data_IF_467273688322
#
_entry.id   IF_467273688322
#
_cell.length_a   1.000
_cell.length_b   1.000
_cell.length_c   1.000
_cell.angle_alpha   90.00
_cell.angle_beta   90.00
_cell.angle_gamma   90.00
#
_symmetry.space_group_name_H-M   'P 1'
#
loop_
_entity.id
_entity.type
_entity.pdbx_description
1 polymer ?
#
# COMPACT_ATOMS: atom_id res chain seq x y z
N UNK A 1 -33.93 29.85 23.57
CA UNK A 1 -33.94 29.63 21.44
C UNK A 1 -33.22 29.98 20.85
N UNK A 2 -33.19 28.74 20.34
CA UNK A 2 -33.24 28.99 18.93
C UNK A 2 -32.67 30.09 17.98
N UNK A 3 -32.10 29.64 17.15
CA UNK A 3 -31.51 30.08 16.08
C UNK A 3 -32.65 30.99 14.97
N UNK A 4 -32.56 31.47 13.80
CA UNK A 4 -32.12 31.26 12.79
C UNK A 4 -31.41 32.23 11.72
N UNK A 5 -30.09 31.68 11.61
CA UNK A 5 -30.40 31.36 9.32
C UNK A 5 -29.64 32.84 8.93
N UNK A 6 -28.70 32.22 7.79
CA UNK A 6 -28.01 33.02 7.01
C UNK A 6 -28.33 34.72 6.55
N UNK A 7 -27.49 35.41 5.84
CA UNK A 7 -26.77 35.27 4.46
C UNK A 7 -25.43 35.61 4.30
N UNK A 8 -24.33 35.46 4.18
CA UNK A 8 -23.60 36.55 2.84
C UNK A 8 -22.36 35.18 2.72
N UNK A 9 -22.79 34.59 1.18
CA UNK A 9 -21.50 33.47 0.92
C UNK A 9 -20.46 35.18 -0.06
N UNK A 10 -19.32 34.85 0.46
CA UNK A 10 -17.71 35.04 -0.42
C UNK A 10 -17.83 34.10 -1.38
N UNK A 11 -18.29 34.18 -2.60
CA UNK A 11 -17.67 33.62 -3.58
C UNK A 11 -16.21 34.12 -4.36
N UNK A 12 -15.78 32.97 -3.32
CA UNK A 12 -14.00 33.02 -4.13
C UNK A 12 -14.64 31.75 -4.91
N UNK A 13 -14.44 32.48 -6.52
CA UNK A 13 -14.46 32.03 -7.42
C UNK A 13 -12.73 30.71 -7.92
N UNK A 14 -13.17 29.92 -7.14
CA UNK A 14 -11.66 28.92 -8.03
C UNK A 14 -11.80 28.24 -9.38
N UNK A 15 -10.74 28.25 -9.94
CA UNK A 15 -11.15 27.66 -11.14
C UNK A 15 -11.11 26.68 -11.69
N UNK A 16 -13.02 26.14 -11.33
CA UNK A 16 -13.24 25.11 -11.84
C UNK A 16 -12.71 24.75 -13.56
N UNK A 17 -11.29 24.37 -13.59
CA UNK A 17 -11.13 23.66 -14.86
C UNK A 17 -9.79 22.92 -14.75
N UNK A 18 -9.61 21.93 -13.67
CA UNK A 18 -8.67 21.16 -13.30
C UNK A 18 -9.65 19.70 -13.62
N UNK A 19 -9.80 19.01 -15.20
CA UNK A 19 -10.39 17.88 -15.53
C UNK A 19 -9.14 17.10 -15.00
N UNK A 20 -9.27 16.49 -13.83
CA UNK A 20 -8.39 15.65 -12.95
C UNK A 20 -8.12 14.65 -13.82
N UNK A 21 -6.65 14.74 -14.36
CA UNK A 21 -6.44 13.66 -15.73
C UNK A 21 -5.40 12.61 -14.66
N UNK A 22 -6.70 11.59 -14.93
CA UNK A 22 -6.42 10.18 -14.52
C UNK A 22 -5.63 9.35 -15.69
N UNK A 23 -4.87 9.02 -15.28
CA UNK A 23 -3.27 8.05 -15.75
C UNK A 23 -3.69 7.55 -16.95
N UNK A 24 -4.41 6.76 -17.21
CA UNK A 24 -5.12 6.15 -18.63
C UNK A 24 -5.20 7.03 -19.37
N UNK A 25 -6.18 8.04 -18.94
CA UNK A 25 -6.55 8.94 -20.13
C UNK A 25 -5.47 10.09 -20.69
N UNK A 26 -4.89 10.10 -19.47
CA UNK A 26 -3.37 11.22 -19.72
C UNK A 26 -2.27 10.24 -21.07
N UNK A 27 -2.38 9.47 -20.54
CA UNK A 27 -1.60 8.19 -21.63
C UNK A 27 -1.94 8.00 -22.77
N UNK A 28 -3.56 8.00 -23.22
CA UNK A 28 -3.72 7.04 -24.03
C UNK A 28 -5.05 8.05 -24.64
N UNK A 29 -5.31 9.24 -24.52
CA UNK A 29 -5.87 10.22 -25.62
C UNK A 29 -5.35 10.58 -26.50
N UNK A 30 -4.13 9.84 -26.81
CA UNK A 30 -3.53 9.65 -28.54
C UNK A 30 -3.11 8.25 -28.76
N UNK A 31 -3.31 6.97 -28.35
CA UNK A 31 -3.43 5.56 -28.72
C UNK A 31 -4.43 4.97 -29.15
N UNK A 32 -4.55 5.35 -30.55
CA UNK A 32 -5.81 4.65 -31.64
C UNK A 32 -5.41 3.39 -31.56
N UNK A 33 -6.61 2.26 -31.35
CA UNK A 33 -6.16 1.07 -30.95
C UNK A 33 -5.52 0.12 -31.80
N UNK A 34 -5.58 0.64 -33.03
CA UNK A 34 -5.20 0.36 -34.20
C UNK A 34 -3.38 0.36 -34.93
N UNK A 35 -2.80 1.83 -33.75
CA UNK A 35 -1.70 1.63 -33.90
C UNK A 35 -0.55 1.69 -32.55
N UNK A 36 -0.39 0.00 -32.08
CA UNK A 36 0.13 0.12 -31.16
C UNK A 36 1.09 -0.41 -31.51
N UNK A 37 2.64 0.18 -31.27
CA UNK A 37 3.65 -0.39 -32.05
C UNK A 37 4.65 0.93 -32.77
N UNK A 38 3.69 2.13 -33.06
CA UNK A 38 4.83 3.20 -33.88
C UNK A 38 5.47 3.47 -33.04
N UNK A 39 6.73 3.94 -33.35
CA UNK A 39 7.28 4.93 -32.82
C UNK A 39 6.97 6.14 -31.96
N UNK A 40 5.47 6.67 -32.35
CA UNK A 40 5.01 7.91 -31.83
C UNK A 40 4.16 7.09 -30.52
N UNK A 41 3.73 6.06 -30.62
CA UNK A 41 3.57 5.30 -29.45
C UNK A 41 4.26 4.96 -28.38
N UNK A 42 5.27 4.72 -28.58
CA UNK A 42 6.05 4.01 -27.84
C UNK A 42 6.28 5.82 -26.97
N UNK A 43 6.86 6.85 -27.83
CA UNK A 43 7.02 7.92 -27.23
C UNK A 43 5.66 9.25 -26.41
N UNK A 44 4.37 8.75 -27.02
CA UNK A 44 3.15 9.00 -25.74
C UNK A 44 3.27 8.07 -24.48
N UNK A 45 3.36 6.90 -24.57
CA UNK A 45 3.64 6.24 -23.13
C UNK A 45 4.60 6.74 -22.66
N UNK A 46 5.92 6.93 -22.85
CA UNK A 46 7.03 7.30 -21.92
C UNK A 46 6.75 8.98 -21.56
N UNK A 47 6.19 10.05 -22.29
CA UNK A 47 5.72 11.36 -22.23
C UNK A 47 4.79 11.50 -20.88
N UNK A 48 4.23 10.23 -20.93
CA UNK A 48 2.85 10.29 -19.88
C UNK A 48 3.60 9.73 -18.67
N UNK A 49 3.88 8.86 -18.76
CA UNK A 49 4.86 7.61 -17.67
C UNK A 49 5.77 9.16 -16.90
N UNK A 50 6.25 9.82 -17.89
CA UNK A 50 7.83 11.04 -17.13
C UNK A 50 7.11 11.92 -16.30
N UNK A 51 5.99 11.76 -16.74
CA UNK A 51 4.83 12.89 -16.31
C UNK A 51 3.99 12.52 -14.85
N UNK A 52 4.10 11.49 -14.47
CA UNK A 52 3.76 10.86 -12.95
C UNK A 52 4.61 11.00 -12.23
N UNK A 53 4.45 11.07 -10.87
CA UNK A 53 5.23 11.74 -9.71
C UNK A 53 5.75 10.00 -9.43
N UNK A 54 7.40 10.06 -9.48
CA UNK A 54 8.33 8.56 -8.91
C UNK A 54 7.61 7.67 -8.20
N UNK A 55 7.06 8.51 -6.91
CA UNK A 55 6.60 8.10 -5.32
C UNK A 55 5.08 7.11 -6.22
N UNK A 56 4.64 7.54 -6.96
CA UNK A 56 3.55 6.82 -7.61
C UNK A 56 3.73 5.02 -7.90
N UNK A 57 4.48 5.15 -8.92
CA UNK A 57 5.46 3.37 -9.28
C UNK A 57 5.59 2.82 -7.82
N UNK A 58 6.93 3.75 -6.53
CA UNK A 58 7.15 2.94 -5.72
C UNK A 58 6.03 2.13 -4.58
N UNK A 59 4.94 3.47 -4.61
CA UNK A 59 3.66 2.93 -3.80
C UNK A 59 3.04 1.80 -4.02
N UNK A 60 2.74 1.94 -5.50
CA UNK A 60 1.97 0.63 -6.51
C UNK A 60 3.01 -0.39 -6.69
N UNK A 61 4.04 -0.63 -6.47
CA UNK A 61 5.10 -1.75 -5.99
C UNK A 61 5.13 -2.35 -4.64
N UNK A 62 5.43 -1.25 -3.30
CA UNK A 62 4.45 -1.40 -2.30
C UNK A 62 3.53 -2.40 -2.15
N UNK A 63 2.45 -1.89 -2.65
CA UNK A 63 0.94 -2.59 -2.87
C UNK A 63 1.14 -3.62 -3.45
N UNK A 64 1.88 -3.80 -4.84
CA UNK A 64 1.49 -5.10 -5.66
C UNK A 64 2.46 -6.06 -4.45
N UNK A 65 3.84 -5.91 -4.06
CA UNK A 65 4.66 -6.36 -3.36
C UNK A 65 3.72 -7.50 -1.93
N UNK A 66 2.82 -6.40 -1.33
CA UNK A 66 2.19 -6.99 -0.52
C UNK A 66 0.61 -7.79 -0.94
N UNK A 67 -0.08 -7.22 -1.59
CA UNK A 67 -1.24 -8.07 -1.78
C UNK A 67 -1.55 -8.07 -3.20
N UNK A 68 -0.80 -8.00 -3.89
CA UNK A 68 -0.40 -8.18 -5.67
C UNK A 68 -0.81 -9.56 -5.94
N UNK A 69 -1.46 -9.79 -7.54
CA UNK A 69 -0.50 -10.97 -7.92
C UNK A 69 -0.68 -10.61 -9.38
N UNK A 70 0.13 -11.01 -10.15
CA UNK A 70 0.10 -10.87 -11.46
C UNK A 70 0.53 -11.98 -12.50
N UNK A 71 -0.84 -12.46 -13.18
CA UNK A 71 -1.28 -13.90 -13.69
C UNK A 71 -0.69 -13.53 -14.65
N UNK A 72 0.13 -14.61 -15.45
CA UNK A 72 0.80 -14.47 -16.62
C UNK A 72 0.20 -15.86 -17.78
N UNK A 73 -0.55 -15.88 -18.79
CA UNK A 73 -0.93 -16.86 -19.10
C UNK A 73 0.49 -17.57 -19.93
N UNK A 74 0.14 -18.85 -20.45
CA UNK A 74 1.44 -19.91 -21.14
C UNK A 74 1.20 -19.27 -22.06
N UNK A 75 0.38 -18.96 -22.70
CA UNK A 75 -0.31 -18.60 -24.41
C UNK A 75 -1.38 -17.59 -24.50
N UNK A 76 -1.48 -17.30 -25.67
CA UNK A 76 -2.10 -15.94 -25.69
C UNK A 76 -3.78 -16.41 -26.21
N UNK A 77 -3.97 -18.19 -25.82
CA UNK A 77 -5.36 -18.66 -25.81
C UNK A 77 -5.67 -19.66 -24.41
N UNK A 78 -6.74 -19.53 -24.55
CA UNK A 78 -6.84 -20.55 -23.39
C UNK A 78 -7.66 -22.08 -24.46
N UNK A 79 -8.31 -22.79 -23.43
CA UNK A 79 -8.47 -23.87 -24.17
C UNK A 79 -9.87 -23.77 -25.11
N UNK A 80 -10.44 -22.90 -24.96
CA UNK A 80 -11.89 -22.84 -25.52
C UNK A 80 -11.66 -21.68 -26.57
N UNK A 81 -10.08 -21.14 -27.06
CA UNK A 81 -9.96 -20.52 -28.00
C UNK A 81 -9.76 -19.00 -28.44
N UNK A 82 -10.53 -18.41 -26.85
CA UNK A 82 -10.48 -17.06 -26.03
C UNK A 82 -9.38 -16.61 -25.74
N UNK A 83 -9.20 -15.27 -26.03
CA UNK A 83 -7.88 -14.62 -25.89
C UNK A 83 -7.65 -14.46 -24.47
N UNK A 84 -6.54 -14.88 -24.20
CA UNK A 84 -5.71 -14.39 -22.52
C UNK A 84 -4.50 -13.86 -22.37
N UNK A 85 -4.69 -12.53 -21.54
CA UNK A 85 -3.62 -12.17 -21.66
C UNK A 85 -3.09 -11.57 -19.78
N UNK A 86 -2.17 -11.36 -19.73
CA UNK A 86 -1.87 -10.95 -18.10
C UNK A 86 -2.60 -9.78 -17.57
N UNK A 87 -2.60 -10.15 -15.79
CA UNK A 87 -3.61 -9.63 -15.40
C UNK A 87 -3.04 -9.27 -13.90
N UNK A 88 -3.55 -8.28 -13.33
CA UNK A 88 -2.79 -7.79 -11.97
C UNK A 88 -4.66 -8.05 -11.07
N UNK A 89 -3.97 -8.37 -10.08
CA UNK A 89 -5.09 -8.92 -9.29
C UNK A 89 -4.45 -7.77 -7.51
N UNK A 90 -5.05 -7.04 -6.99
CA UNK A 90 -5.02 -6.64 -5.60
C UNK A 90 -5.89 -7.40 -4.95
N UNK A 91 -5.71 -8.01 -3.69
CA UNK A 91 -6.54 -8.37 -2.68
C UNK A 91 -6.58 -8.15 -1.88
N UNK A 92 -7.28 -7.70 -0.93
CA UNK A 92 -7.38 -7.27 0.88
C UNK A 92 -8.50 -7.29 1.61
N UNK A 93 -8.50 -6.55 2.64
CA UNK A 93 -9.66 -6.51 3.33
C UNK A 93 -10.85 -6.13 2.72
N UNK A 94 -12.36 -6.55 2.93
CA UNK A 94 -13.56 -5.98 2.53
C UNK A 94 -13.49 -4.32 2.61
N UNK A 95 -13.04 -4.10 3.97
CA UNK A 95 -13.18 -2.60 4.79
C UNK A 95 -12.42 -1.79 3.73
N UNK A 96 -11.24 -2.41 2.79
CA UNK A 96 -10.40 -1.79 1.80
C UNK A 96 -11.05 -1.54 0.68
N UNK A 97 -12.41 -1.70 0.26
CA UNK A 97 -12.54 -1.33 -1.12
C UNK A 97 -12.57 0.15 -1.31
N UNK A 98 -12.94 1.34 -0.79
CA UNK A 98 -12.95 2.64 -0.94
C UNK A 98 -11.30 3.09 -1.90
N UNK A 99 -10.25 2.34 -0.78
CA UNK A 99 -8.79 2.97 -1.37
C UNK A 99 -8.67 2.35 -2.74
N UNK A 100 -9.43 1.06 -3.03
CA UNK A 100 -9.11 0.44 -4.18
C UNK A 100 -10.05 0.86 -5.23
N UNK A 101 -11.23 1.58 -4.86
CA UNK A 101 -11.71 2.71 -6.02
C UNK A 101 -11.26 3.60 -6.37
N UNK A 102 -10.36 4.43 -5.03
CA UNK A 102 -9.56 5.45 -5.35
C UNK A 102 -8.61 5.30 -6.29
N UNK A 103 -8.32 4.62 -6.29
CA UNK A 103 -7.00 3.65 -7.29
C UNK A 103 -7.11 3.08 -8.40
N UNK A 104 -8.64 3.05 -8.73
CA UNK A 104 -9.63 2.99 -9.93
C UNK A 104 -9.69 4.15 -10.43
N UNK A 105 -10.14 5.11 -9.79
CA UNK A 105 -10.22 6.56 -10.02
C UNK A 105 -8.71 7.43 -11.00
N UNK A 106 -7.80 7.29 -10.01
CA UNK A 106 -6.27 7.66 -10.32
C UNK A 106 -5.93 7.18 -11.74
N UNK A 107 -5.87 5.85 -11.56
CA UNK A 107 -5.09 4.87 -12.65
C UNK A 107 -5.41 5.41 -13.94
N UNK A 108 -7.55 5.66 -13.82
CA UNK A 108 -8.05 5.62 -14.86
C UNK A 108 -8.75 4.28 -15.62
N UNK A 109 -8.73 3.56 -14.32
CA UNK A 109 -9.61 2.04 -14.81
C UNK A 109 -10.99 1.94 -15.06
N UNK A 110 -11.59 1.25 -15.77
CA UNK A 110 -12.95 0.26 -15.40
C UNK A 110 -13.30 0.42 -14.26
N UNK A 111 -14.38 1.44 -13.90
CA UNK A 111 -15.05 1.66 -12.50
C UNK A 111 -15.56 0.00 -12.03
N UNK A 112 -15.88 -0.66 -12.60
CA UNK A 112 -16.02 -2.33 -11.72
C UNK A 112 -15.00 -3.35 -11.61
N UNK A 113 -13.41 -2.35 -11.86
CA UNK A 113 -12.27 -3.00 -11.85
C UNK A 113 -11.96 -3.42 -10.24
N UNK A 114 -12.23 -2.15 -9.61
CA UNK A 114 -12.71 -2.98 -7.42
C UNK A 114 -14.35 -3.28 -7.34
N UNK A 115 -14.00 -4.22 -6.66
CA UNK A 115 -15.62 -4.60 -6.00
C UNK A 115 -15.22 -5.64 -4.84
N UNK A 116 -15.96 -6.09 -4.65
CA UNK A 116 -16.11 -7.25 -3.21
C UNK A 116 -16.48 -8.44 -3.70
N UNK A 117 -15.61 -9.55 -3.34
CA UNK A 117 -16.09 -11.17 -3.84
C UNK A 117 -15.84 -11.82 -2.47
N UNK A 118 -17.25 -12.52 -2.65
CA UNK A 118 -17.37 -13.53 -1.84
C UNK A 118 -16.17 -14.52 -1.55
N UNK A 119 -15.85 -14.95 -0.51
CA UNK A 119 -14.45 -16.09 -0.36
C UNK A 119 -14.84 -17.27 0.67
N UNK A 120 -14.13 -18.55 0.63
CA UNK A 120 -14.49 -19.57 1.63
C UNK A 120 -14.16 -19.01 3.41
N UNK A 121 -13.92 -17.95 3.34
CA UNK A 121 -13.36 -17.12 4.48
C UNK A 121 -13.77 -15.90 4.68
N UNK A 122 -14.92 -15.14 4.30
CA UNK A 122 -15.79 -14.27 3.86
C UNK A 122 -15.57 -13.36 3.11
N UNK A 123 -15.68 -12.08 2.93
CA UNK A 123 -15.37 -11.11 1.84
C UNK A 123 -14.34 -10.15 2.06
N UNK A 124 -13.60 -10.49 0.35
CA UNK A 124 -12.20 -9.66 0.38
C UNK A 124 -12.87 -8.48 -0.74
N UNK A 125 -12.25 -7.42 -0.76
CA UNK A 125 -11.80 -5.92 -1.72
C UNK A 125 -11.34 -6.97 -2.93
N UNK A 126 -11.64 -6.92 -3.93
CA UNK A 126 -10.54 -7.03 -5.12
C UNK A 126 -10.45 -5.99 -6.16
N UNK A 127 -9.06 -5.15 -6.39
CA UNK A 127 -9.33 -4.94 -7.30
C UNK A 127 -8.45 -5.18 -8.83
N UNK A 128 -8.95 -5.96 -9.87
CA UNK A 128 -8.86 -6.82 -10.73
C UNK A 128 -8.79 -5.45 -12.00
N UNK A 129 -7.41 -5.44 -12.36
CA UNK A 129 -6.61 -4.87 -14.02
C UNK A 129 -6.69 -6.26 -14.92
N UNK A 130 -7.56 -6.11 -15.92
CA UNK A 130 -7.55 -6.96 -16.96
C UNK A 130 -7.53 -6.24 -18.07
N UNK A 131 -6.77 -4.78 -18.42
CA UNK A 131 -6.82 -4.51 -19.81
C UNK A 131 -5.52 -4.37 -20.28
N UNK A 132 -5.42 -4.76 -21.47
CA UNK A 132 -4.28 -5.02 -22.29
C UNK A 132 -3.42 -3.89 -22.11
N UNK A 133 -3.62 -2.56 -22.12
CA UNK A 133 -2.76 -1.83 -22.45
C UNK A 133 -2.58 -1.06 -20.73
N UNK A 134 -4.02 -1.38 -19.63
CA UNK A 134 -3.49 -1.02 -18.68
C UNK A 134 -2.42 -1.83 -17.73
N UNK A 135 -2.46 -3.54 -17.90
CA UNK A 135 -1.71 -4.20 -17.21
C UNK A 135 -0.01 -3.39 -17.72
N UNK A 136 0.10 -3.01 -19.21
CA UNK A 136 1.26 -3.06 -19.53
C UNK A 136 1.56 -1.65 -19.02
N UNK A 137 0.88 -1.30 -18.70
CA UNK A 137 1.28 0.53 -18.08
C UNK A 137 1.77 0.26 -16.63
N UNK A 138 1.10 -0.78 -16.11
CA UNK A 138 1.04 -1.13 -14.86
C UNK A 138 2.84 -1.69 -14.36
N UNK A 139 3.04 -2.68 -15.26
CA UNK A 139 4.23 -2.93 -15.83
C UNK A 139 5.40 -1.73 -15.65
N UNK A 140 5.30 -0.85 -16.69
CA UNK A 140 6.00 -0.01 -16.66
C UNK A 140 6.15 0.74 -15.21
N UNK A 141 5.19 0.90 -14.79
CA UNK A 141 5.50 1.37 -13.52
C UNK A 141 5.73 0.78 -11.93
N UNK A 142 5.95 -0.63 -12.28
CA UNK A 142 6.60 -1.78 -11.40
C UNK A 142 8.04 -1.80 -11.99
N UNK A 143 8.83 -1.33 -12.74
CA UNK A 143 9.32 -2.07 -13.51
C UNK A 143 10.84 -1.12 -12.64
N UNK A 144 11.98 -1.30 -12.07
CA UNK A 144 12.79 -0.83 -11.09
C UNK A 144 12.22 -0.23 -10.45
N UNK A 145 11.24 -0.58 -9.64
CA UNK A 145 10.84 -0.31 -7.99
C UNK A 145 10.17 -1.37 -7.29
N UNK A 146 10.17 -2.27 -7.70
CA UNK A 146 10.17 -3.75 -6.84
C UNK A 146 11.64 -3.84 -5.89
N UNK A 147 10.93 -4.63 -4.92
CA UNK A 147 12.27 -5.13 -3.68
C UNK A 147 12.56 -5.83 -3.22
N UNK A 148 11.38 -7.17 -3.74
CA UNK A 148 11.38 -8.51 -3.08
C UNK A 148 11.38 -9.21 -4.80
N UNK A 149 11.43 -10.97 -4.34
CA UNK A 149 11.69 -12.00 -5.25
C UNK A 149 10.66 -11.87 -6.66
N UNK A 150 9.57 -10.90 -6.23
CA UNK A 150 8.50 -10.71 -7.18
C UNK A 150 8.63 -10.58 -8.54
N UNK A 151 10.02 -9.79 -8.50
CA UNK A 151 10.74 -9.45 -10.14
C UNK A 151 10.70 -10.13 -11.13
N UNK A 152 10.47 -11.75 -10.90
CA UNK A 152 10.75 -12.83 -11.63
C UNK A 152 9.28 -13.04 -11.84
N UNK A 153 8.35 -12.79 -11.33
CA UNK A 153 7.08 -12.37 -12.30
C UNK A 153 6.58 -11.63 -13.35
N UNK A 154 7.51 -10.17 -12.82
CA UNK A 154 7.19 -9.07 -13.64
C UNK A 154 7.75 -9.56 -14.94
N UNK A 155 9.30 -9.99 -15.12
CA UNK A 155 10.34 -10.77 -16.40
C UNK A 155 9.32 -11.71 -17.04
N UNK A 156 8.19 -12.42 -16.31
CA UNK A 156 7.80 -13.59 -16.87
C UNK A 156 6.40 -12.76 -17.69
N UNK A 157 5.88 -11.13 -17.13
CA UNK A 157 5.13 -10.80 -18.11
C UNK A 157 5.54 -9.94 -18.85
N UNK A 158 6.88 -9.15 -18.73
CA UNK A 158 7.49 -8.83 -19.90
C UNK A 158 7.96 -9.28 -20.82
N UNK A 159 8.06 -10.56 -20.73
CA UNK A 159 8.32 -11.25 -22.15
C UNK A 159 7.11 -11.86 -23.16
N UNK A 160 6.14 -12.02 -22.20
CA UNK A 160 4.79 -12.46 -22.62
C UNK A 160 4.56 -10.85 -23.41
N UNK A 161 4.41 -9.57 -22.92
CA UNK A 161 4.11 -8.93 -23.74
C UNK A 161 5.10 -8.85 -25.18
N UNK A 162 6.44 -8.94 -25.03
CA UNK A 162 7.40 -8.65 -26.15
C UNK A 162 7.29 -10.13 -27.53
N UNK A 163 6.65 -10.99 -27.21
CA UNK A 163 6.41 -12.14 -27.78
C UNK A 163 5.00 -12.13 -28.51
N UNK A 164 3.80 -11.75 -27.67
CA UNK A 164 2.42 -11.81 -28.20
C UNK A 164 2.14 -10.34 -28.59
N UNK A 165 2.51 -9.49 -28.61
CA UNK A 165 1.74 -7.77 -28.58
C UNK A 165 3.38 -7.21 -29.40
N UNK A 166 2.54 -6.17 -30.23
CA UNK A 166 3.11 -5.46 -30.71
C UNK A 166 3.85 -3.52 -29.93
N UNK A 167 3.36 -4.06 -28.55
CA UNK A 167 4.07 -3.15 -27.16
C UNK A 167 5.22 -2.47 -27.77
N UNK A 168 5.72 -1.44 -27.30
CA UNK A 168 7.45 -0.78 -26.76
C UNK A 168 7.95 -2.31 -26.24
N UNK A 169 8.85 -2.46 -26.15
CA UNK A 169 10.11 -3.40 -25.48
C UNK A 169 10.08 -2.70 -24.37
N UNK A 170 10.19 -3.43 -23.37
CA UNK A 170 10.09 -2.69 -22.12
C UNK A 170 12.00 -4.15 -21.36
N UNK A 171 12.93 -3.29 -21.27
CA UNK A 171 14.06 -3.58 -20.47
C UNK A 171 13.50 -3.62 -18.95
N UNK A 172 13.93 -4.90 -18.76
CA UNK A 172 13.63 -5.35 -17.48
C UNK A 172 15.04 -4.26 -16.37
N UNK A 173 14.69 -4.29 -15.00
CA UNK A 173 15.45 -3.11 -14.55
C UNK A 173 15.50 -3.81 -13.24
N UNK A 174 16.81 -3.94 -12.38
CA UNK A 174 17.05 -4.53 -11.15
C UNK A 174 15.61 -3.93 -10.37
N UNK A 175 15.88 -4.56 -9.20
CA UNK A 175 15.31 -4.42 -7.94
C UNK A 175 15.91 -3.30 -7.37
N UNK A 176 14.75 -2.21 -6.83
CA UNK A 176 15.07 -0.95 -6.30
C UNK A 176 15.93 -1.22 -4.83
N UNK A 177 17.21 -0.48 -4.62
CA UNK A 177 17.59 -0.92 -3.47
C UNK A 177 17.71 0.64 -2.17
N UNK A 178 17.20 1.53 -2.92
CA UNK A 178 17.82 2.89 -2.40
C UNK A 178 16.67 2.83 -1.02
N UNK A 179 17.54 3.57 -0.22
CA UNK A 179 16.96 3.76 1.21
C UNK A 179 15.14 3.82 1.59
N UNK A 180 15.16 2.90 2.54
CA UNK A 180 13.29 2.67 2.40
C UNK A 180 12.93 4.35 2.92
N UNK A 181 13.71 5.20 3.67
CA UNK A 181 13.10 6.28 3.72
C UNK A 181 13.18 7.18 2.52
N UNK A 182 13.32 6.84 1.84
CA UNK A 182 13.55 7.54 0.32
C UNK A 182 12.30 7.80 -0.80
N UNK A 183 10.96 7.41 -0.45
CA UNK A 183 10.05 7.18 -0.72
C UNK A 183 8.79 6.14 -0.69
N UNK A 184 7.65 5.56 -0.99
CA UNK A 184 6.54 5.71 -0.23
C UNK A 184 6.38 4.04 -0.38
N UNK A 185 7.21 3.40 -1.29
CA UNK A 185 7.16 1.63 -1.19
C UNK A 185 6.90 1.31 0.04
N UNK A 186 7.57 1.38 1.09
CA UNK A 186 7.25 0.98 2.58
C UNK A 186 6.06 1.14 2.87
N UNK A 187 5.18 1.99 2.95
CA UNK A 187 4.08 2.42 3.49
C UNK A 187 3.16 1.31 2.83
N UNK A 188 3.09 1.45 1.68
CA UNK A 188 2.13 0.28 0.90
C UNK A 188 1.87 -1.34 1.40
N UNK A 189 3.67 -1.70 1.28
CA UNK A 189 4.10 -2.87 1.56
C UNK A 189 3.49 -3.39 2.78
N UNK A 190 3.87 -1.83 3.33
CA UNK A 190 3.39 -2.25 5.57
C UNK A 190 1.85 -2.55 5.06
N UNK A 191 0.80 -1.41 4.00
CA UNK A 191 -0.67 -2.10 4.45
C UNK A 191 -0.89 -3.08 4.70
N UNK A 192 -0.87 -4.40 3.61
CA UNK A 192 -1.13 -5.56 4.01
C UNK A 192 -0.21 -6.31 5.13
N UNK A 193 1.05 -6.56 5.41
CA UNK A 193 1.18 -7.69 6.66
C UNK A 193 2.10 -7.25 7.84
N UNK A 194 1.78 -5.48 7.79
CA UNK A 194 1.91 -4.78 9.00
C UNK A 194 0.61 -4.78 10.16
N UNK A 195 1.03 -4.64 11.33
CA UNK A 195 0.28 -4.22 12.60
C UNK A 195 0.78 -3.46 13.32
N UNK A 196 -0.09 -2.41 13.84
CA UNK A 196 0.21 -1.31 15.20
C UNK A 196 -0.70 -1.45 16.27
N UNK A 197 0.14 -1.84 16.86
CA UNK A 197 -0.18 -2.54 18.23
C UNK A 197 -0.13 -1.64 19.76
N UNK A 198 -1.16 -1.30 20.59
CA UNK A 198 -0.99 -0.65 21.65
C UNK A 198 -1.59 -1.44 22.77
N UNK A 199 -0.52 -2.17 23.43
CA UNK A 199 -0.50 -3.28 24.60
C UNK A 199 -0.60 -2.52 25.59
N UNK A 200 -1.89 -2.69 26.79
CA UNK A 200 -1.78 -2.59 28.11
C UNK A 200 -1.91 -3.50 29.18
N UNK A 201 -0.81 -3.68 30.05
CA UNK A 201 -0.47 -4.58 31.26
C UNK A 201 -0.71 -3.61 32.60
N UNK A 202 -1.49 -4.47 33.22
CA UNK A 202 -1.13 -4.17 34.81
C UNK A 202 0.28 -4.70 35.16
N UNK A 203 0.10 -3.25 36.27
CA UNK A 203 1.71 -3.23 36.89
C UNK A 203 1.23 -5.18 37.76
N UNK A 204 2.02 -5.70 37.92
CA UNK A 204 2.30 -6.87 39.34
C UNK A 204 2.58 -6.50 40.48
N UNK A 205 2.56 -6.65 41.74
CA UNK A 205 2.68 -6.20 43.17
C UNK A 205 3.93 -5.40 42.97
N UNK A 206 4.05 -4.17 44.01
CA UNK A 206 5.44 -3.53 44.12
C UNK A 206 4.97 -2.45 44.56
N UNK A 207 6.12 -0.53 44.97
CA UNK A 207 5.41 0.10 45.96
C UNK A 207 4.45 0.90 44.25
N UNK A 208 4.28 0.51 43.40
CA UNK A 208 3.27 1.06 42.32
C UNK A 208 2.38 0.13 42.22
N UNK A 209 1.77 -0.23 43.08
CA UNK A 209 0.47 -1.29 42.60
C UNK A 209 -0.57 -0.65 42.30
N UNK A 210 -1.07 -1.13 41.23
CA UNK A 210 -2.49 -0.65 40.54
C UNK A 210 -2.18 0.33 39.26
N UNK A 211 -0.89 0.53 38.90
CA UNK A 211 -0.55 0.80 37.78
C UNK A 211 -0.28 0.93 35.88
N UNK A 212 -0.96 0.97 35.32
CA UNK A 212 -0.71 0.31 33.41
C UNK A 212 0.21 0.81 33.34
N UNK A 213 0.92 0.19 32.39
CA UNK A 213 1.99 0.10 31.50
C UNK A 213 1.66 -0.24 29.78
N UNK A 214 1.96 1.33 29.05
CA UNK A 214 1.64 1.03 27.81
C UNK A 214 2.53 1.14 26.73
N UNK A 215 2.40 -0.58 26.14
CA UNK A 215 3.80 -0.38 25.39
C UNK A 215 2.81 -0.75 23.75
N UNK A 216 3.71 -0.02 23.16
CA UNK A 216 3.55 0.31 21.48
C UNK A 216 4.59 -0.41 20.80
N UNK A 217 3.54 -0.99 19.52
CA UNK A 217 4.43 -1.70 18.82
C UNK A 217 3.77 -1.35 17.12
N UNK A 218 4.90 -1.74 16.36
CA UNK A 218 4.76 -2.00 15.09
C UNK A 218 5.38 -3.60 14.72
N UNK A 219 4.49 -4.16 13.86
CA UNK A 219 4.87 -5.37 13.46
C UNK A 219 4.66 -5.82 12.13
N UNK A 220 5.60 -6.18 11.16
CA UNK A 220 5.56 -5.95 10.11
C UNK A 220 6.22 -7.69 9.65
N UNK A 221 5.55 -8.93 9.59
CA UNK A 221 5.73 -10.19 9.08
C UNK A 221 5.55 -10.60 7.87
N UNK A 222 6.61 -11.25 7.31
CA UNK A 222 6.60 -12.41 5.90
C UNK A 222 6.60 -13.74 6.12
N UNK A 223 6.24 -14.22 5.08
CA UNK A 223 6.84 -15.67 4.74
C UNK A 223 8.23 -16.05 4.42
N UNK A 224 8.97 -16.79 5.70
CA UNK A 224 10.24 -16.90 5.28
C UNK A 224 10.91 -16.82 3.76
N UNK A 225 9.90 -18.32 2.91
CA UNK A 225 10.06 -18.10 1.48
C UNK A 225 8.98 -17.59 0.57
N UNK A 226 9.45 -17.27 -0.21
CA UNK A 226 8.03 -16.97 -1.28
C UNK A 226 7.54 -17.88 -1.80
N UNK A 227 6.10 -18.62 -1.93
CA UNK A 227 5.61 -20.09 -2.54
C UNK A 227 6.01 -20.02 -3.72
N UNK A 228 5.74 -19.16 -4.78
CA UNK A 228 6.30 -19.08 -5.99
C UNK A 228 7.53 -19.51 -6.88
N UNK A 229 8.56 -18.96 -6.36
CA UNK A 229 9.96 -18.46 -6.21
C UNK A 229 10.75 -19.50 -5.64
N UNK A 230 10.25 -20.19 -4.66
CA UNK A 230 11.39 -20.66 -3.67
C UNK A 230 12.30 -19.51 -3.34
N UNK A 231 12.35 -18.34 -3.09
CA UNK A 231 13.31 -17.45 -2.49
C UNK A 231 13.48 -16.76 -1.56
N UNK A 232 14.32 -17.04 -0.21
CA UNK A 232 14.20 -16.10 0.39
C UNK A 232 13.53 -14.96 0.97
N UNK A 233 12.72 -14.45 1.70
CA UNK A 233 12.15 -13.29 2.11
C UNK A 233 13.15 -12.37 2.94
N UNK A 234 14.15 -13.28 3.61
CA UNK A 234 15.38 -12.66 4.47
C UNK A 234 15.79 -11.54 4.17
N UNK A 235 16.79 -10.92 2.76
CA UNK A 235 17.38 -10.34 2.35
C UNK A 235 16.34 -8.84 2.64
N UNK A 236 15.37 -8.91 2.08
CA UNK A 236 14.44 -7.86 2.25
C UNK A 236 14.14 -7.45 3.69
N UNK A 237 13.93 -8.32 4.54
CA UNK A 237 13.15 -8.54 5.71
C UNK A 237 14.36 -7.54 6.76
N UNK A 238 15.62 -8.24 6.42
CA UNK A 238 16.69 -7.59 7.02
C UNK A 238 17.03 -6.33 6.82
N UNK A 239 16.75 -5.94 5.27
CA UNK A 239 16.97 -4.56 4.71
C UNK A 239 16.11 -3.38 5.72
N UNK A 240 14.46 -4.37 5.87
CA UNK A 240 13.72 -2.73 6.90
C UNK A 240 14.30 -3.33 7.83
N UNK A 241 14.65 -4.09 8.71
CA UNK A 241 14.51 -3.73 10.26
C UNK A 241 15.58 -3.67 10.65
N UNK A 242 16.91 -3.13 9.74
CA UNK A 242 17.96 -2.54 9.70
C UNK A 242 17.54 -0.72 9.65
N UNK A 243 16.64 -0.75 8.68
CA UNK A 243 16.36 0.59 8.78
C UNK A 243 15.17 1.41 9.74
N UNK A 244 14.46 0.15 10.18
CA UNK A 244 13.16 0.38 11.00
C UNK A 244 13.80 0.64 13.11
N UNK A 245 14.51 -0.38 12.99
CA UNK A 245 14.63 -0.95 14.37
C UNK A 245 16.42 -0.70 14.75
N UNK A 246 16.64 -0.28 13.88
CA UNK A 246 18.26 -0.05 13.79
C UNK A 246 19.35 -1.40 14.16
N UNK A 247 18.53 -2.41 14.44
CA UNK A 247 19.10 -3.83 14.62
C UNK A 247 19.19 -4.41 13.60
N UNK A 248 20.65 -5.31 13.46
CA UNK A 248 21.10 -6.43 11.54
C UNK A 248 20.24 -7.20 11.49
N UNK A 249 19.87 -7.98 12.38
CA UNK A 249 19.12 -9.05 12.37
C UNK A 249 17.20 -9.48 12.40
N UNK A 250 16.69 -9.43 11.36
CA UNK A 250 15.61 -9.79 11.87
C UNK A 250 14.89 -10.79 12.80
N UNK A 251 14.08 -11.15 13.60
CA UNK A 251 13.49 -12.06 14.38
C UNK A 251 12.90 -13.83 13.69
N UNK A 252 13.69 -14.85 13.85
CA UNK A 252 12.61 -15.89 12.48
C UNK A 252 11.83 -16.84 13.88
N UNK A 253 10.54 -16.94 13.07
CA UNK A 253 9.32 -17.24 14.06
C UNK A 253 8.92 -18.75 13.23
N UNK A 254 9.39 -19.87 14.13
CA UNK A 254 9.35 -20.87 13.50
C UNK A 254 8.19 -22.10 14.06
N UNK A 255 6.71 -21.97 13.56
CA UNK A 255 5.93 -22.26 14.00
C UNK A 255 5.40 -23.77 13.15
N UNK A 256 4.91 -24.76 13.73
CA UNK A 256 4.54 -26.10 12.47
C UNK A 256 4.03 -25.99 11.66
N UNK A 257 3.24 -25.15 11.63
CA UNK A 257 2.32 -24.51 10.27
C UNK A 257 3.10 -23.10 9.56
N UNK A 258 3.63 -22.56 10.55
CA UNK A 258 4.27 -21.51 9.40
C UNK A 258 5.40 -21.63 9.96
N UNK A 259 6.09 -20.61 8.67
CA UNK A 259 7.86 -20.29 9.15
C UNK A 259 8.07 -18.89 8.56
N UNK A 260 8.13 -18.02 9.32
CA UNK A 260 8.35 -16.35 9.02
C UNK A 260 9.39 -15.57 9.13
N UNK A 261 9.86 -14.42 8.37
CA UNK A 261 10.59 -13.26 9.42
C UNK A 261 9.45 -12.18 10.15
N UNK A 262 9.91 -11.34 11.55
CA UNK A 262 9.14 -10.84 11.54
C UNK A 262 10.32 -9.40 12.12
N UNK A 263 9.55 -8.23 11.98
CA UNK A 263 10.45 -6.85 12.35
C UNK A 263 9.65 -6.24 13.28
N UNK A 264 9.90 -6.01 14.72
CA UNK A 264 9.13 -5.36 15.68
C UNK A 264 9.83 -4.37 16.20
N UNK A 265 9.09 -2.98 15.76
CA UNK A 265 9.67 -2.32 16.47
C UNK A 265 8.73 -1.88 17.59
N UNK A 266 9.66 -1.93 18.76
CA UNK A 266 9.11 -1.37 20.15
C UNK A 266 9.97 -0.25 21.01
N UNK A 267 11.08 -0.14 20.28
CA UNK A 267 12.02 0.87 20.91
C UNK A 267 11.70 2.28 20.42
N UNK A 268 11.96 3.27 21.11
CA UNK A 268 11.49 4.54 21.37
C UNK A 268 12.63 5.29 20.08
N UNK A 269 13.50 4.54 19.24
CA UNK A 269 14.17 4.76 18.29
C UNK A 269 13.79 4.57 17.28
N UNK A 270 13.08 3.43 16.90
CA UNK A 270 12.31 2.64 16.23
C UNK A 270 11.04 3.74 15.95
N UNK A 271 10.19 4.22 16.94
CA UNK A 271 8.92 4.90 17.25
C UNK A 271 9.13 6.01 16.16
N UNK A 272 10.54 6.63 16.52
CA UNK A 272 10.79 7.90 16.32
C UNK A 272 10.92 7.93 14.66
N UNK A 273 11.65 6.57 14.15
CA UNK A 273 11.81 6.79 12.30
C UNK A 273 10.68 6.11 12.10
N UNK A 274 9.74 5.07 12.66
CA UNK A 274 8.41 4.67 11.98
C UNK A 274 7.53 6.39 11.70
N UNK A 275 7.31 7.31 12.96
CA UNK A 275 6.55 7.96 13.12
C UNK A 275 7.35 8.84 11.86
N UNK A 276 8.22 9.48 11.76
CA UNK A 276 8.99 10.18 10.29
C UNK A 276 8.51 9.94 9.28
N UNK A 277 9.02 8.41 8.74
CA UNK A 277 8.56 7.80 7.98
C UNK A 277 7.03 8.00 7.36
N UNK A 278 6.11 7.34 8.36
CA UNK A 278 4.70 7.51 7.91
C UNK A 278 4.16 9.07 7.67
N UNK A 279 4.87 10.06 8.58
CA UNK A 279 4.41 11.12 8.20
C UNK A 279 4.44 11.98 6.82
N UNK A 280 5.62 11.26 6.40
CA UNK A 280 6.22 11.92 5.26
C UNK A 280 5.49 11.18 3.92
N UNK A 281 5.45 9.59 4.37
CA UNK A 281 4.78 8.79 3.21
C UNK A 281 3.33 8.04 3.84
N UNK A 282 2.08 8.77 3.75
CA UNK A 282 1.15 8.65 4.53
C UNK A 282 0.87 6.96 3.77
N UNK A 283 0.12 6.24 4.77
CA UNK A 283 -0.86 5.50 4.24
C UNK A 283 -2.17 5.70 3.66
N UNK A 284 -3.00 4.69 2.63
CA UNK A 284 -4.49 5.06 2.57
C UNK A 284 -5.15 4.02 2.55
N UNK A 285 -4.65 3.26 2.99
CA UNK A 285 -5.84 2.05 3.56
C UNK A 285 -6.38 1.93 5.09
N UNK A 286 -7.49 1.53 5.26
CA UNK A 286 -7.99 1.32 6.13
C UNK A 286 -7.00 1.23 7.44
N UNK A 287 -5.48 0.38 6.97
CA UNK A 287 -4.49 0.78 8.18
C UNK A 287 -4.33 2.11 8.93
N UNK A 288 -4.40 3.21 7.91
CA UNK A 288 -3.84 4.75 7.98
C UNK A 288 -4.77 4.86 9.78
N UNK A 289 -6.23 4.25 9.85
CA UNK A 289 -6.66 4.70 11.01
C UNK A 289 -6.20 3.92 12.40
N UNK A 290 -5.52 2.62 12.09
CA UNK A 290 -5.00 2.22 13.09
C UNK A 290 -3.49 2.91 13.23
N UNK A 291 -2.83 3.23 12.31
CA UNK A 291 -1.65 4.54 12.74
C UNK A 291 -1.95 5.57 13.31
N UNK A 292 -3.26 6.21 13.16
CA UNK A 292 -3.63 6.99 13.92
C UNK A 292 -3.48 7.02 15.27
N UNK A 293 -4.28 6.12 15.19
CA UNK A 293 -4.79 5.68 16.91
C UNK A 293 -3.42 5.21 17.63
N UNK A 294 -2.37 4.79 16.95
CA UNK A 294 -1.20 3.85 18.03
C UNK A 294 -0.26 5.39 17.72
N UNK A 295 -0.61 6.74 17.09
CA UNK A 295 0.24 7.74 16.82
C UNK A 295 -0.06 8.61 18.23
N UNK A 296 -1.61 8.71 18.13
CA UNK A 296 -2.26 9.21 19.15
C UNK A 296 -1.31 8.54 20.78
N UNK A 297 -1.38 7.55 20.43
CA UNK A 297 -0.77 7.13 22.38
C UNK A 297 0.31 7.10 22.10
N UNK A 298 1.42 7.03 21.00
CA UNK A 298 2.66 7.34 20.99
C UNK A 298 3.04 9.21 21.54
N UNK A 299 1.99 9.85 20.91
CA UNK A 299 1.97 11.36 21.86
C UNK A 299 2.00 11.43 23.20
N UNK A 300 0.51 10.76 23.70
CA UNK A 300 0.72 10.53 25.40
C UNK A 300 1.59 9.82 26.02
N UNK A 301 2.48 9.29 25.40
CA UNK A 301 3.61 8.62 25.85
C UNK A 301 4.90 9.86 25.87
N UNK A 302 5.11 9.95 24.51
CA UNK A 302 6.60 10.74 24.18
C UNK A 302 6.51 12.29 24.37
N UNK A 303 5.10 12.88 24.09
CA UNK A 303 5.42 14.34 23.40
C UNK A 303 4.11 15.02 24.77
N UNK A 304 2.92 14.34 25.27
CA UNK A 304 2.41 15.19 25.95
C UNK A 304 2.98 14.97 27.47
N UNK A 305 3.55 13.07 27.66
CA UNK A 305 3.62 12.93 29.66
C UNK A 305 2.68 12.61 29.76
N UNK A 306 1.56 12.32 29.21
CA UNK A 306 -0.14 12.65 30.06
C UNK A 306 -0.12 10.57 30.54
N UNK A 307 0.24 9.91 29.79
CA UNK A 307 0.08 8.70 29.52
C UNK A 307 -0.13 7.77 30.41
N UNK A 308 0.44 8.74 31.46
CA UNK A 308 0.39 7.85 33.46
C UNK A 308 -1.06 8.56 34.22
N UNK A 309 -1.75 9.73 33.47
CA UNK A 309 -3.08 10.41 34.38
C UNK A 309 -3.75 9.09 33.87
N UNK A 310 -5.01 9.37 34.75
CA UNK A 310 -6.24 8.88 34.53
C UNK A 310 -7.05 8.95 33.45
N UNK A 311 -6.92 10.48 33.16
CA UNK A 311 -7.54 10.75 31.85
C UNK A 311 -6.69 9.94 30.68
N UNK A 312 -5.16 9.92 30.45
CA UNK A 312 -3.97 9.39 29.21
C UNK A 312 -4.49 7.86 29.22
N UNK A 313 -4.78 7.12 30.86
CA UNK A 313 -4.97 5.66 30.79
C UNK A 313 -6.04 5.62 30.17
N UNK A 314 -7.34 6.44 30.47
CA UNK A 314 -8.72 6.25 29.79
C UNK A 314 -8.64 5.89 28.52
N UNK A 315 -7.99 7.02 27.74
CA UNK A 315 -7.74 7.67 26.22
C UNK A 315 -6.81 6.46 25.71
N UNK A 316 -5.81 5.68 26.37
CA UNK A 316 -5.00 4.74 26.05
C UNK A 316 -5.60 3.48 25.78
N UNK A 317 -7.00 3.24 26.57
CA UNK A 317 -8.02 1.74 26.60
C UNK A 317 -8.93 2.30 25.64
N UNK A 318 -9.07 3.80 25.44
CA UNK A 318 -10.49 3.65 23.98
C UNK A 318 -9.63 3.39 22.51
N UNK A 319 -8.78 3.82 22.40
CA UNK A 319 -7.72 3.82 21.42
C UNK A 319 -7.33 1.97 21.17
N UNK A 320 -6.82 1.45 22.26
CA UNK A 320 -6.38 0.14 22.15
C UNK A 320 -7.94 -0.68 21.64
N UNK A 321 -8.82 -0.33 21.97
CA UNK A 321 -10.37 -1.19 22.07
C UNK A 321 -10.76 -0.35 20.55
N UNK A 322 -10.29 -0.25 20.11
CA UNK A 322 -11.09 0.73 18.96
C UNK A 322 -10.01 0.63 16.99
N UNK A 323 -9.10 0.41 17.77
CA UNK A 323 -7.89 -0.51 16.64
C UNK A 323 -8.12 -2.24 16.28
N UNK A 324 -7.57 -1.96 14.84
CA UNK A 324 -7.35 -2.99 13.79
C UNK A 324 -8.29 -4.21 14.07
N UNK A 325 -9.06 -5.10 14.48
CA UNK A 325 -10.12 -6.07 13.96
C UNK A 325 -11.45 -5.51 14.77
N UNK A 326 -10.88 -4.34 15.85
CA UNK A 326 -12.05 -3.95 17.08
C UNK A 326 -12.69 -3.05 16.30
N UNK A 327 -12.38 -2.24 14.95
CA UNK A 327 -12.25 -1.03 14.48
C UNK A 327 -14.09 -1.03 13.71
N UNK A 328 -15.21 -0.10 14.04
CA UNK A 328 -16.37 -0.48 13.69
C UNK A 328 -16.61 0.65 12.74
N UNK A 329 -16.02 1.80 12.57
CA UNK A 329 -16.01 3.12 11.86
C UNK A 329 -15.11 3.38 11.22
N UNK A 330 -15.07 4.11 9.92
CA UNK A 330 -13.81 4.17 9.08
C UNK A 330 -14.53 5.54 8.48
N UNK A 331 -12.95 6.74 8.46
CA UNK A 331 -13.08 7.60 8.02
C UNK A 331 -12.23 7.21 6.94
N UNK A 332 -12.78 7.96 5.44
CA UNK A 332 -11.41 7.79 4.20
C UNK A 332 -11.33 9.75 3.59
N UNK A 333 -11.61 10.58 4.40
CA UNK A 333 -11.37 12.11 3.95
C UNK A 333 -10.28 12.24 3.39
N UNK A 334 -8.94 11.17 3.90
CA UNK A 334 -7.81 11.29 3.42
C UNK A 334 -7.14 10.97 2.29
N UNK A 335 -8.14 9.92 1.37
CA UNK A 335 -8.35 9.82 0.06
C UNK A 335 -8.40 10.32 -0.65
N UNK A 336 -9.06 11.72 -0.74
CA UNK A 336 -8.79 13.04 -1.48
C UNK A 336 -7.33 13.67 -1.60
N UNK A 337 -6.55 13.32 -0.59
CA UNK A 337 -5.05 13.31 -0.49
C UNK A 337 -4.15 12.13 -1.57
N UNK A 338 -5.05 11.52 -1.80
CA UNK A 338 -4.35 10.09 -3.14
C UNK A 338 -4.79 10.82 -4.30
N UNK A 339 -3.82 11.52 -5.43
CA UNK A 339 -3.81 12.62 -6.09
C UNK A 339 -2.61 11.90 -7.14
N UNK A 340 -2.65 11.87 -8.44
CA UNK A 340 -1.27 11.93 -9.41
C UNK A 340 -0.15 12.63 -9.07
N UNK A 341 -0.40 13.83 -8.24
CA UNK A 341 0.87 14.55 -7.76
C UNK A 341 1.24 14.12 -6.17
N UNK A 342 0.33 13.91 -5.46
CA UNK A 342 0.88 13.39 -4.06
C UNK A 342 1.58 11.87 -4.40
N UNK A 343 1.03 11.17 -5.42
CA UNK A 343 1.72 9.96 -5.10
C UNK A 343 2.87 9.72 -6.66
#
# INVERSE_FOLDING_TARGET
GLAPILNDAICLDLPHAVLAATLIPVVCRNINAKVIGCPTTKRIIQDGLSKLNPNLGHRLAGLFEAEGSLDVPKSNYNSSGSTVYPQIVFAGNSKDLPYFTRLVQILGLDSNAARLVKTPTGTAAILNVRGLIEVYLIICMLNGRLRTSRISTLERAIQWYADYTDFPPITLLPNDRSPLVSNGWFSDFSCGDSCFGIEIYNLKSGKNSGGLITNLTYQLEQSQVQRKTGMSNLPIMESINTEITLAPKVESINRSSSKKFRVRGRSRAAHIILVSYFSQFPMFNSKRLDYLDWLEAYKLRDSYKTHRTPEGVIRQQELAAGMNDSRTYFNWDHLDNLSLSDL
#
